data_IF_325503418313
#
_entry.id   IF_325503418313
#
_cell.length_a   1.000
_cell.length_b   1.000
_cell.length_c   1.000
_cell.angle_alpha   90.00
_cell.angle_beta   90.00
_cell.angle_gamma   90.00
#
_symmetry.space_group_name_H-M   'P 1'
#
loop_
_entity.id
_entity.type
_entity.pdbx_description
1 polymer ?
#
# COMPACT_ATOMS: atom_id res chain seq x y z
N UNK A 1 20.91 0.48 -14.80
CA UNK A 1 19.61 0.64 -14.59
C UNK A 1 19.11 0.61 -12.79
N UNK A 2 18.76 1.24 -11.72
CA UNK A 2 18.31 1.01 -10.59
C UNK A 2 17.16 -0.07 -10.88
N UNK A 3 17.51 -1.34 -9.91
CA UNK A 3 16.22 -2.29 -9.68
C UNK A 3 15.20 -1.39 -9.03
N UNK A 4 13.85 -1.17 -9.19
CA UNK A 4 12.71 -0.66 -8.69
C UNK A 4 11.94 -2.19 -8.20
N UNK A 5 11.79 -2.45 -7.69
CA UNK A 5 10.47 -3.33 -6.60
C UNK A 5 9.33 -2.89 -6.61
N UNK A 6 8.48 -3.57 -7.65
CA UNK A 6 7.26 -2.90 -8.24
C UNK A 6 6.18 -3.75 -7.16
N UNK A 7 5.52 -3.52 -6.49
CA UNK A 7 4.46 -4.14 -5.99
C UNK A 7 2.53 -4.15 -6.39
N UNK A 8 2.13 -4.60 -6.92
CA UNK A 8 0.45 -4.04 -7.14
C UNK A 8 -0.75 -4.96 -6.62
N UNK A 9 -1.67 -4.11 -6.62
CA UNK A 9 -2.97 -5.17 -6.29
C UNK A 9 -4.24 -4.29 -7.01
N UNK A 10 -5.52 -4.85 -6.85
CA UNK A 10 -6.73 -4.55 -7.46
C UNK A 10 -7.74 -5.28 -6.24
N UNK A 11 -7.15 -5.00 -5.12
CA UNK A 11 -8.28 -5.21 -3.82
C UNK A 11 -8.37 -4.04 -3.62
N UNK A 12 -9.19 -3.22 -3.24
CA UNK A 12 -10.02 -2.56 -2.85
C UNK A 12 -10.87 -2.97 -1.41
N UNK A 13 -11.70 -2.60 -0.85
CA UNK A 13 -12.40 -2.18 0.63
C UNK A 13 -13.23 -3.36 0.61
N UNK A 14 -13.59 -4.24 -0.53
CA UNK A 14 -13.91 -5.40 -0.49
C UNK A 14 -13.26 -6.61 0.57
N UNK A 15 -12.43 -6.69 0.22
CA UNK A 15 -11.15 -7.53 1.22
C UNK A 15 -10.35 -6.61 2.07
N UNK A 16 -10.24 -6.52 3.08
CA UNK A 16 -9.52 -5.18 3.48
C UNK A 16 -8.31 -5.72 4.12
N UNK A 17 -8.24 -7.35 3.96
CA UNK A 17 -6.79 -7.95 4.26
C UNK A 17 -6.10 -8.00 3.15
N UNK A 18 -6.65 -7.98 2.19
CA UNK A 18 -5.67 -8.13 0.84
C UNK A 18 -5.38 -6.75 -0.13
N UNK A 19 -6.31 -6.15 0.29
CA UNK A 19 -6.02 -4.26 0.20
C UNK A 19 -4.82 -3.96 1.59
N UNK A 20 -4.69 -4.35 2.25
CA UNK A 20 -3.57 -4.13 2.91
C UNK A 20 -2.44 -4.36 2.98
N UNK A 21 -1.98 -5.49 2.74
CA UNK A 21 -0.73 -6.50 2.22
C UNK A 21 0.29 -5.75 1.48
N UNK A 22 -0.05 -5.24 -0.09
CA UNK A 22 0.51 -4.74 -0.60
C UNK A 22 1.73 -3.26 0.21
N UNK A 23 0.81 -2.77 1.10
CA UNK A 23 1.50 -1.49 1.92
C UNK A 23 2.24 -2.20 2.57
N UNK A 24 1.59 -2.84 3.20
CA UNK A 24 2.64 -3.77 4.12
C UNK A 24 3.86 -4.11 3.96
N UNK A 25 3.86 -5.09 2.77
CA UNK A 25 5.32 -5.42 2.00
C UNK A 25 6.14 -4.71 1.29
N UNK A 26 5.46 -3.35 1.41
CA UNK A 26 6.13 -2.27 0.70
C UNK A 26 7.16 -1.48 1.82
N UNK A 27 6.20 -1.07 2.96
CA UNK A 27 6.91 -0.54 4.12
C UNK A 27 7.84 -1.96 4.70
N UNK A 28 8.18 -3.20 5.12
CA UNK A 28 9.14 -4.03 4.74
C UNK A 28 10.10 -4.14 4.10
N UNK A 29 10.04 -3.99 2.66
CA UNK A 29 10.96 -3.58 1.47
C UNK A 29 11.54 -2.40 1.50
N UNK A 30 10.84 -1.31 1.88
CA UNK A 30 11.80 0.16 2.04
C UNK A 30 13.16 0.19 3.30
N UNK A 31 12.05 -0.64 4.56
CA UNK A 31 12.71 -0.26 5.85
C UNK A 31 14.48 -1.81 5.45
N UNK A 32 14.17 -2.38 4.69
CA UNK A 32 15.42 -3.25 4.07
C UNK A 32 16.30 -2.27 2.90
N UNK A 33 15.89 -1.05 2.88
CA UNK A 33 16.70 -0.79 2.07
C UNK A 33 16.34 -0.58 0.57
N UNK A 34 15.57 -1.17 0.08
CA UNK A 34 15.15 -1.55 -1.49
C UNK A 34 14.51 -0.06 -1.91
N UNK A 35 14.66 0.02 -3.27
CA UNK A 35 13.73 1.30 -3.85
C UNK A 35 12.75 0.50 -4.38
N UNK A 36 11.23 0.93 -3.72
CA UNK A 36 10.11 0.22 -4.11
C UNK A 36 8.91 1.35 -4.45
N UNK A 37 8.18 0.60 -5.54
CA UNK A 37 6.91 1.44 -5.71
C UNK A 37 5.71 0.43 -5.64
N UNK A 38 4.65 1.41 -5.04
CA UNK A 38 3.35 0.53 -5.02
C UNK A 38 2.07 1.05 -6.96
N UNK A 39 1.62 0.25 -7.54
CA UNK A 39 1.03 0.54 -8.54
C UNK A 39 -0.37 0.22 -8.04
N UNK A 40 -1.44 0.62 -7.86
CA UNK A 40 -3.02 0.44 -8.29
C UNK A 40 -4.01 0.52 -9.41
N UNK A 41 -4.72 -0.46 -9.01
CA UNK A 41 -5.50 -0.62 -10.57
C UNK A 41 -6.86 -1.44 -10.17
N UNK A 42 -7.57 -0.67 -10.85
CA UNK A 42 -8.96 -1.35 -10.07
C UNK A 42 -9.47 -0.51 -9.30
N UNK A 43 -10.53 -1.81 -8.01
CA UNK A 43 -10.81 -1.69 -7.07
C UNK A 43 -10.00 -0.92 -5.95
N UNK A 44 -8.65 -1.62 -5.94
CA UNK A 44 -7.46 -0.57 -5.43
C UNK A 44 -7.73 0.82 -4.95
N UNK A 45 -7.55 1.37 -6.53
CA UNK A 45 -7.81 2.67 -6.73
C UNK A 45 -8.02 3.94 -5.51
N UNK A 46 -9.67 3.16 -5.18
CA UNK A 46 -10.70 3.80 -4.43
C UNK A 46 -9.88 3.82 -2.47
N UNK A 47 -8.62 3.03 -2.62
CA UNK A 47 -8.40 2.99 -1.07
C UNK A 47 -7.43 4.49 -0.76
N UNK A 48 -6.82 5.37 -2.28
CA UNK A 48 -6.32 6.46 -1.92
C UNK A 48 -7.15 7.46 -1.59
N UNK A 49 -8.58 7.06 -2.04
CA UNK A 49 -9.77 8.37 -1.15
C UNK A 49 -9.37 8.97 -0.14
N UNK A 50 -10.10 9.95 0.40
CA UNK A 50 -10.19 10.81 1.56
C UNK A 50 -10.96 10.18 2.63
N UNK A 51 -10.42 9.72 3.60
CA UNK A 51 -11.32 8.76 4.53
C UNK A 51 -11.79 7.71 4.15
N UNK A 52 -10.86 6.69 2.84
CA UNK A 52 -11.58 5.74 2.88
C UNK A 52 -10.39 4.65 3.66
N UNK A 53 -8.43 5.06 4.27
CA UNK A 53 -7.54 4.19 4.68
C UNK A 53 -8.40 3.93 5.74
N UNK A 54 -9.06 5.41 6.45
CA UNK A 54 -9.60 4.86 7.83
C UNK A 54 -10.11 3.76 8.23
N UNK A 55 -10.87 3.65 7.30
CA UNK A 55 -12.21 2.77 7.53
C UNK A 55 -11.38 0.70 6.86
N UNK A 56 -10.23 0.96 6.59
CA UNK A 56 -10.10 -0.16 6.21
C UNK A 56 -9.17 -0.98 7.58
N UNK A 57 -9.60 -2.22 7.95
CA UNK A 57 -8.60 -3.18 9.20
C UNK A 57 -9.34 -4.40 8.40
N UNK A 58 -7.69 -4.96 7.88
CA UNK A 58 -7.04 -6.24 7.40
C UNK A 58 -6.77 -7.07 9.29
N UNK A 59 -7.30 -8.60 8.73
CA UNK A 59 -6.29 -9.30 9.98
C UNK A 59 -4.85 -9.22 10.03
N UNK A 60 -4.14 -9.27 10.85
CA UNK A 60 -2.56 -10.28 10.46
C UNK A 60 -1.91 -8.66 9.94
N UNK A 61 -2.82 -7.47 9.71
CA UNK A 61 -1.83 -6.45 8.98
C UNK A 61 -2.13 -5.64 9.78
N UNK A 62 -1.26 -4.32 9.72
CA UNK A 62 -1.45 -3.07 10.36
C UNK A 62 -2.76 -2.41 9.63
N UNK A 63 -3.11 -1.04 10.53
CA UNK A 63 -4.51 -0.29 9.34
C UNK A 63 -3.84 0.35 8.35
N UNK A 64 -4.81 0.09 7.10
CA UNK A 64 -4.09 0.59 6.27
C UNK A 64 -3.66 1.98 6.22
N UNK A 65 -4.21 2.88 6.65
CA UNK A 65 -4.11 4.31 7.53
C UNK A 65 -2.50 4.37 7.35
N UNK A 66 -1.85 3.22 8.40
CA UNK A 66 -0.81 3.41 9.40
C UNK A 66 0.24 3.30 7.65
N UNK A 67 0.26 2.51 7.14
CA UNK A 67 0.97 1.65 6.10
C UNK A 67 1.32 2.26 4.85
N UNK A 68 -0.18 3.78 4.79
CA UNK A 68 -0.04 4.63 3.81
C UNK A 68 0.55 5.68 4.84
N UNK A 69 0.30 6.30 5.46
CA UNK A 69 1.21 7.13 6.45
C UNK A 69 2.70 6.95 6.14
N UNK A 70 3.09 5.68 6.62
CA UNK A 70 4.65 5.50 6.29
C UNK A 70 4.92 5.84 4.97
N UNK A 71 4.41 5.02 3.97
CA UNK A 71 4.36 5.51 2.38
C UNK A 71 4.51 6.52 2.22
N UNK A 72 3.85 7.72 2.14
CA UNK A 72 3.91 8.64 2.39
C UNK A 72 5.14 9.20 2.72
N UNK A 73 5.40 9.41 4.41
CA UNK A 73 6.63 9.80 5.18
C UNK A 73 7.71 9.31 4.30
N UNK A 74 8.08 7.99 3.71
CA UNK A 74 9.47 7.48 3.35
C UNK A 74 8.83 7.57 1.71
N UNK A 75 8.78 8.43 1.06
CA UNK A 75 8.17 8.78 -0.06
C UNK A 75 8.62 7.44 -1.61
N UNK A 76 7.20 6.61 -0.77
CA UNK A 76 7.19 5.21 -1.51
C UNK A 76 6.33 6.23 -2.88
N UNK A 77 6.63 5.87 -4.08
CA UNK A 77 5.66 6.36 -5.64
C UNK A 77 4.37 5.57 -5.33
N UNK A 78 3.75 5.63 -5.07
CA UNK A 78 2.13 5.08 -5.59
C UNK A 78 1.79 5.46 -7.21
N UNK A 79 1.62 4.66 -7.96
CA UNK A 79 0.69 4.99 -8.98
C UNK A 79 -0.50 4.35 -9.22
N UNK A 80 -1.37 4.81 -10.02
CA UNK A 80 -2.89 4.47 -10.24
C UNK A 80 -2.70 4.47 -11.45
#
# INVERSE_FOLDING_TARGET
>A
MEQVLTISTTWGTNDPTKATIPFHLARGAKQTGADVRIVLAGDSTELLRTGVAETVRGKGVPPLSEVLGFARDSKIRIHV
#
